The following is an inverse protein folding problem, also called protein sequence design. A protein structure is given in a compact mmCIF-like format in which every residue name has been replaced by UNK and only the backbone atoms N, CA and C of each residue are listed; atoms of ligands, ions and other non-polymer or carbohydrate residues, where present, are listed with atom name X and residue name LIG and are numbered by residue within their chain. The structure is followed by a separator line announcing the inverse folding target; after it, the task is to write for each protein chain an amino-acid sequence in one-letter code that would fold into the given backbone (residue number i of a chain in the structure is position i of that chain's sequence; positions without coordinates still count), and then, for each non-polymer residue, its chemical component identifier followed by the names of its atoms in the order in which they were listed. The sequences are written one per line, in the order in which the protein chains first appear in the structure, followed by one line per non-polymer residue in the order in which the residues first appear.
data_IF_979090842642
#
_entry.id   IF_979090842642
#
_cell.length_a   1.000
_cell.length_b   1.000
_cell.length_c   1.000
_cell.angle_alpha   90.00
_cell.angle_beta   90.00
_cell.angle_gamma   90.00
#
_symmetry.space_group_name_H-M   'P 1'
#
loop_
_entity.id
_entity.type
_entity.pdbx_description
1 polymer ?
#
# COMPACT_ATOMS: atom_id res chain seq x y z
N UNK A 1 -26.13 -33.41 6.46
CA UNK A 1 -24.45 -34.42 6.04
C UNK A 1 -24.75 -35.72 7.14
N UNK A 2 -25.48 -35.64 8.65
CA UNK A 2 -25.98 -36.80 9.27
C UNK A 2 -26.62 -37.43 8.69
N UNK A 3 -27.80 -37.01 7.80
CA UNK A 3 -29.18 -37.44 7.26
C UNK A 3 -28.88 -38.71 6.03
N UNK A 4 -27.93 -37.76 5.65
CA UNK A 4 -27.33 -38.63 3.99
C UNK A 4 -26.49 -39.59 4.38
N UNK A 5 -25.66 -39.70 5.59
CA UNK A 5 -24.23 -40.97 5.84
C UNK A 5 -25.61 -42.01 6.35
N UNK A 6 -26.48 -40.96 7.17
CA UNK A 6 -27.46 -42.61 8.00
C UNK A 6 -28.25 -43.37 6.94
N UNK A 7 -28.40 -42.70 5.58
CA UNK A 7 -29.54 -43.38 4.56
C UNK A 7 -28.27 -44.06 3.65
N UNK A 8 -27.31 -43.91 3.71
CA UNK A 8 -26.57 -44.63 2.91
C UNK A 8 -26.10 -45.87 3.39
N UNK A 9 -25.58 -46.02 5.19
CA UNK A 9 -25.87 -46.80 5.83
C UNK A 9 -26.98 -47.87 5.96
N UNK A 10 -28.28 -47.07 5.78
CA UNK A 10 -28.96 -48.22 5.95
C UNK A 10 -29.88 -48.69 4.67
N UNK A 11 -31.04 -49.79 4.83
CA UNK A 11 -31.33 -50.16 3.77
C UNK A 11 -32.25 -49.27 2.84
N UNK A 12 -32.05 -48.90 1.91
CA UNK A 12 -31.42 -50.25 0.72
C UNK A 12 -30.10 -50.60 -0.03
N UNK A 13 -29.14 -49.45 0.76
CA UNK A 13 -28.09 -49.11 0.04
C UNK A 13 -26.88 -49.76 0.90
N UNK A 14 -26.90 -49.86 2.35
CA UNK A 14 -26.00 -50.58 3.65
C UNK A 14 -25.31 -50.82 3.07
N UNK A 15 -24.23 -49.31 3.12
CA UNK A 15 -23.22 -49.49 2.81
C UNK A 15 -22.08 -49.34 4.16
N UNK A 16 -20.77 -50.44 4.21
CA UNK A 16 -20.12 -50.53 5.07
C UNK A 16 -19.47 -48.63 5.41
N UNK A 17 -19.22 -48.14 6.95
CA UNK A 17 -19.16 -47.09 6.94
C UNK A 17 -17.38 -46.87 6.65
N UNK A 18 -16.32 -47.83 6.62
CA UNK A 18 -15.46 -47.51 6.05
C UNK A 18 -15.35 -47.49 4.17
N UNK A 19 -16.61 -47.30 3.34
CA UNK A 19 -16.11 -47.26 2.49
C UNK A 19 -17.34 -46.07 2.11
N UNK A 20 -17.73 -45.38 2.77
CA UNK A 20 -18.26 -43.87 2.90
C UNK A 20 -17.51 -42.90 1.83
N UNK A 21 -15.96 -42.94 3.22
CA UNK A 21 -14.98 -42.10 2.32
C UNK A 21 -14.74 -41.98 0.74
N UNK A 22 -15.01 -43.12 0.54
CA UNK A 22 -14.30 -43.56 -1.16
C UNK A 22 -15.66 -42.54 -2.05
N UNK A 23 -17.13 -43.12 -1.76
CA UNK A 23 -18.11 -42.88 -1.90
C UNK A 23 -18.55 -41.08 -1.73
N UNK A 24 -18.28 -40.52 -1.18
CA UNK A 24 -17.68 -39.32 -0.79
C UNK A 24 -16.87 -38.37 -1.75
N UNK A 25 -15.84 -38.87 -1.44
CA UNK A 25 -14.81 -38.22 -2.38
C UNK A 25 -15.11 -38.41 -4.37
N UNK A 26 -15.31 -39.60 -4.19
CA UNK A 26 -15.63 -39.91 -5.51
C UNK A 26 -17.35 -38.37 -6.17
N UNK A 27 -17.72 -38.98 -5.41
CA UNK A 27 -19.00 -37.65 -5.66
C UNK A 27 -18.65 -36.02 -5.19
N UNK A 28 -17.60 -35.54 -4.50
CA UNK A 28 -16.67 -34.56 -4.77
C UNK A 28 -15.97 -34.40 -6.21
N UNK A 29 -15.61 -35.56 -6.80
CA UNK A 29 -15.01 -34.99 -8.00
C UNK A 29 -15.65 -35.18 -9.32
N UNK A 30 -17.02 -35.63 -9.24
CA UNK A 30 -18.01 -35.99 -10.15
C UNK A 30 -18.91 -35.15 -10.37
N UNK A 31 -19.05 -34.14 -8.98
CA UNK A 31 -20.31 -33.11 -8.50
C UNK A 31 -19.54 -31.46 -7.81
N UNK A 32 -18.58 -31.45 -7.41
CA UNK A 32 -17.63 -30.36 -6.90
C UNK A 32 -17.62 -29.53 -7.86
N UNK A 33 -18.34 -29.13 -8.92
CA UNK A 33 -18.01 -27.99 -9.50
C UNK A 33 -17.99 -26.50 -8.65
N UNK A 34 -19.10 -26.64 -8.30
CA UNK A 34 -19.63 -25.69 -7.63
C UNK A 34 -19.91 -25.73 -5.39
N UNK A 35 -19.01 -26.06 -5.20
CA UNK A 35 -19.78 -26.50 -3.67
C UNK A 35 -18.43 -25.81 -2.75
N UNK A 36 -19.50 -25.79 -1.46
CA UNK A 36 -18.68 -25.08 -0.38
C UNK A 36 -18.38 -26.15 0.84
N UNK A 37 -17.64 -26.40 1.13
CA UNK A 37 -17.45 -27.30 2.32
C UNK A 37 -16.65 -26.48 3.71
N UNK A 38 -17.60 -26.42 4.80
CA UNK A 38 -17.85 -25.57 5.89
C UNK A 38 -17.53 -26.64 7.27
N UNK A 39 -16.03 -25.80 7.63
CA UNK A 39 -16.21 -26.42 9.24
C UNK A 39 -17.70 -25.97 10.49
N UNK A 40 -17.59 -26.79 11.37
CA UNK A 40 -18.44 -26.34 12.72
C UNK A 40 -18.44 -24.88 13.30
N UNK A 41 -17.03 -24.17 12.95
CA UNK A 41 -17.30 -22.66 13.03
C UNK A 41 -17.71 -21.62 11.95
N UNK A 42 -18.28 -22.61 10.77
CA UNK A 42 -18.48 -22.07 9.22
C UNK A 42 -17.66 -21.56 8.84
N UNK A 43 -15.86 -22.01 8.92
CA UNK A 43 -15.35 -21.34 7.71
C UNK A 43 -15.09 -22.40 6.71
N UNK A 44 -14.93 -21.70 5.67
CA UNK A 44 -14.48 -22.47 4.07
C UNK A 44 -13.22 -23.60 3.96
N UNK A 45 -13.66 -24.55 3.97
CA UNK A 45 -12.65 -25.80 3.51
C UNK A 45 -11.70 -25.38 1.95
N UNK A 46 -10.98 -24.47 1.82
CA UNK A 46 -10.11 -24.55 0.16
C UNK A 46 -9.53 -26.13 0.24
N UNK A 47 -8.54 -26.37 1.00
CA UNK A 47 -8.37 -27.73 0.26
C UNK A 47 -8.70 -29.20 1.06
N UNK A 48 -9.85 -29.63 0.60
CA UNK A 48 -10.65 -31.23 0.73
C UNK A 48 -9.09 -32.01 0.91
N UNK A 49 -8.30 -32.69 2.38
CA UNK A 49 -7.60 -33.76 1.79
C UNK A 49 -8.46 -34.90 2.09
N UNK A 50 -7.17 -35.96 2.19
CA UNK A 50 -8.07 -37.71 2.40
C UNK A 50 -8.57 -37.51 4.13
N UNK A 51 -7.80 -36.54 4.83
CA UNK A 51 -8.08 -36.14 6.16
C UNK A 51 -9.38 -35.42 6.54
N UNK A 52 -9.78 -35.08 6.02
CA UNK A 52 -10.59 -33.97 5.38
C UNK A 52 -11.86 -34.72 5.20
N UNK A 53 -11.66 -35.52 4.37
CA UNK A 53 -12.71 -36.41 3.95
C UNK A 53 -13.03 -37.47 4.95
N UNK A 54 -12.33 -38.23 5.81
CA UNK A 54 -12.46 -38.89 6.48
C UNK A 54 -12.84 -38.21 7.68
N UNK A 55 -12.26 -36.88 8.47
CA UNK A 55 -13.37 -36.05 9.32
C UNK A 55 -14.74 -36.10 9.26
N UNK A 56 -15.03 -35.26 7.68
CA UNK A 56 -16.19 -35.32 7.10
C UNK A 56 -17.23 -36.38 7.47
N UNK A 57 -16.89 -37.62 7.36
CA UNK A 57 -17.74 -38.68 7.50
C UNK A 57 -17.46 -39.39 8.78
N UNK A 58 -16.52 -39.09 9.34
CA UNK A 58 -16.55 -39.75 10.62
C UNK A 58 -17.63 -38.99 12.07
N UNK A 59 -17.41 -37.40 11.88
CA UNK A 59 -18.45 -36.55 12.08
C UNK A 59 -19.41 -35.51 11.39
N UNK A 60 -20.18 -35.89 10.65
CA UNK A 60 -20.93 -35.77 9.81
C UNK A 60 -21.57 -34.09 10.04
N UNK A 61 -22.00 -34.31 11.76
CA UNK A 61 -22.67 -32.75 12.02
C UNK A 61 -21.71 -31.67 12.51
N UNK A 62 -20.44 -31.95 12.34
CA UNK A 62 -19.20 -30.65 12.39
C UNK A 62 -19.31 -30.07 11.04
N UNK A 63 -19.87 -30.88 10.32
CA UNK A 63 -19.34 -29.42 8.79
C UNK A 63 -20.90 -30.03 7.84
N UNK A 64 -20.65 -28.63 7.27
CA UNK A 64 -21.84 -28.09 6.55
C UNK A 64 -21.24 -28.47 4.83
N UNK A 65 -22.59 -28.95 4.02
CA UNK A 65 -21.71 -29.10 2.35
C UNK A 65 -22.98 -28.39 1.78
N UNK A 66 -22.79 -27.05 1.20
CA UNK A 66 -23.42 -26.35 0.59
C UNK A 66 -23.35 -26.42 -1.22
N UNK A 67 -24.29 -26.83 -1.74
CA UNK A 67 -24.58 -27.20 -3.44
C UNK A 67 -24.96 -25.54 -3.85
N UNK A 68 -23.96 -25.03 -4.95
CA UNK A 68 -24.96 -24.46 -5.62
C UNK A 68 -25.34 -24.79 -6.84
N UNK A 69 -26.09 -24.08 -7.84
CA UNK A 69 -26.56 -24.19 -9.14
C UNK A 69 -24.89 -23.48 -9.64
N UNK A 70 -24.73 -23.97 -10.92
CA UNK A 70 -23.46 -24.07 -11.52
C UNK A 70 -23.90 -22.50 -12.42
N UNK A 71 -22.85 -21.61 -11.66
CA UNK A 71 -22.75 -20.55 -13.13
C UNK A 71 -21.59 -19.94 -13.75
N UNK A 72 -21.00 -20.91 -14.56
CA UNK A 72 -19.73 -20.96 -14.92
C UNK A 72 -19.23 -20.06 -15.24
N UNK A 73 -19.86 -18.94 -16.47
CA UNK A 73 -19.52 -18.02 -16.94
C UNK A 73 -19.22 -16.23 -15.88
N UNK A 74 -20.29 -16.65 -14.84
CA UNK A 74 -20.19 -15.52 -13.91
C UNK A 74 -18.80 -15.45 -13.03
N UNK A 75 -18.76 -17.20 -12.65
CA UNK A 75 -17.76 -17.43 -11.85
C UNK A 75 -16.58 -17.30 -12.88
N UNK A 76 -16.24 -17.69 -13.81
CA UNK A 76 -14.81 -17.35 -14.85
C UNK A 76 -14.71 -15.64 -14.63
N UNK A 77 -15.58 -15.21 -14.97
CA UNK A 77 -15.80 -13.74 -14.98
C UNK A 77 -15.50 -12.63 -13.41
N UNK A 78 -15.86 -13.18 -12.63
CA UNK A 78 -15.54 -12.68 -11.20
C UNK A 78 -13.68 -13.16 -11.21
N UNK A 79 -13.65 -14.67 -11.66
CA UNK A 79 -12.01 -15.03 -11.10
C UNK A 79 -11.29 -14.22 -12.64
N UNK A 80 -11.60 -14.44 -13.30
CA UNK A 80 -10.54 -13.23 -13.95
C UNK A 80 -11.02 -11.74 -13.90
N UNK A 81 -11.38 -10.93 -13.24
CA UNK A 81 -11.74 -10.08 -12.47
C UNK A 81 -10.49 -9.85 -11.70
N UNK A 82 -9.90 -10.65 -11.18
CA UNK A 82 -8.93 -10.59 -9.34
C UNK A 82 -7.68 -11.35 -9.86
N UNK A 83 -7.41 -12.72 -11.18
CA UNK A 83 -6.49 -12.84 -11.40
C UNK A 83 -6.16 -12.99 -13.00
N UNK A 84 -7.11 -12.25 -13.68
CA UNK A 84 -6.78 -12.71 -15.42
C UNK A 84 -7.08 -13.80 -16.39
N UNK A 85 -7.04 -14.84 -15.29
CA UNK A 85 -7.12 -16.33 -16.48
C UNK A 85 -7.76 -16.86 -15.99
N UNK A 86 -8.92 -17.31 -15.87
CA UNK A 86 -10.10 -18.37 -15.21
C UNK A 86 -9.88 -19.56 -16.01
N UNK A 87 -9.70 -20.71 -15.56
CA UNK A 87 -9.43 -22.45 -15.99
C UNK A 87 -11.03 -22.34 -16.45
N UNK A 88 -11.55 -22.92 -17.40
CA UNK A 88 -12.47 -23.76 -17.88
C UNK A 88 -13.00 -25.00 -17.29
N UNK A 89 -11.86 -25.97 -16.34
CA UNK A 89 -11.81 -27.03 -15.77
C UNK A 89 -11.74 -26.74 -14.23
N UNK A 90 -12.48 -27.50 -13.74
CA UNK A 90 -12.62 -28.14 -11.89
C UNK A 90 -13.13 -27.38 -10.70
N UNK A 91 -12.97 -27.24 -10.11
CA UNK A 91 -13.96 -26.11 -8.97
C UNK A 91 -14.00 -24.86 -9.12
N UNK A 92 -15.02 -24.45 -9.84
CA UNK A 92 -14.61 -22.78 -10.14
C UNK A 92 -14.84 -21.74 -9.22
N UNK A 93 -15.55 -21.96 -8.14
CA UNK A 93 -15.78 -21.35 -6.62
C UNK A 93 -14.65 -21.11 -6.00
N UNK A 94 -13.54 -22.12 -5.87
CA UNK A 94 -11.56 -22.42 -5.49
C UNK A 94 -11.41 -21.61 -6.14
N UNK A 95 -11.28 -21.66 -7.48
CA UNK A 95 -10.73 -20.97 -8.23
C UNK A 95 -10.70 -19.32 -7.62
N UNK A 96 -11.71 -18.94 -7.69
CA UNK A 96 -12.72 -17.48 -7.63
C UNK A 96 -11.65 -17.21 -5.96
N UNK A 97 -11.71 -18.08 -5.03
CA UNK A 97 -11.24 -17.88 -3.68
C UNK A 97 -9.80 -17.86 -3.84
N UNK A 98 -9.05 -18.61 -4.31
CA UNK A 98 -7.68 -18.15 -5.13
C UNK A 98 -7.29 -17.27 -5.49
N UNK A 99 -7.67 -16.75 -6.31
CA UNK A 99 -7.93 -15.43 -7.14
C UNK A 99 -8.13 -14.71 -6.49
N UNK A 100 -9.16 -14.40 -5.32
CA UNK A 100 -9.55 -13.18 -5.01
C UNK A 100 -8.72 -13.26 -3.25
N UNK A 101 -7.76 -14.10 -2.91
CA UNK A 101 -6.68 -13.97 -1.73
C UNK A 101 -5.17 -13.84 -2.33
N UNK A 102 -4.71 -14.40 -3.57
CA UNK A 102 -4.02 -13.64 -4.07
C UNK A 102 -3.92 -12.31 -4.05
N UNK A 103 -5.42 -11.89 -4.46
CA UNK A 103 -5.16 -9.98 -4.84
C UNK A 103 -5.23 -9.60 -3.80
N UNK A 104 -5.79 -9.89 -2.65
CA UNK A 104 -5.82 -9.33 -1.21
C UNK A 104 -4.51 -9.07 -0.64
N UNK A 105 -3.78 -10.54 -0.85
CA UNK A 105 -2.29 -10.13 -0.38
C UNK A 105 -1.26 -9.15 -0.65
N UNK A 106 -1.39 -8.87 -2.64
CA UNK A 106 -1.00 -7.85 -2.87
C UNK A 106 -1.47 -6.39 -2.84
N UNK A 107 -2.33 -6.44 -1.93
CA UNK A 107 -3.26 -4.81 -1.49
C UNK A 107 -1.83 -4.51 -0.49
N UNK A 108 -1.79 -3.11 -0.59
CA UNK A 108 -1.07 -2.49 0.48
C UNK A 108 -1.96 -1.92 1.47
N UNK A 109 -1.53 -2.68 3.07
CA UNK A 109 -2.35 -2.49 4.13
C UNK A 109 -3.33 -1.20 4.26
N UNK A 110 -3.04 -0.22 3.43
CA UNK A 110 -4.08 0.90 3.98
C UNK A 110 -5.32 0.71 3.09
N UNK A 111 -4.98 -0.03 1.82
CA UNK A 111 -5.89 -0.39 1.09
C UNK A 111 -7.81 -1.01 1.86
N UNK A 112 -7.25 -2.16 2.49
CA UNK A 112 -8.65 -2.71 3.07
C UNK A 112 -8.85 -1.66 3.91
N UNK A 113 -8.12 -0.75 4.57
CA UNK A 113 -7.99 -0.31 6.13
C UNK A 113 -8.50 1.17 5.91
N UNK A 114 -8.58 1.57 4.54
CA UNK A 114 -9.28 3.01 4.33
C UNK A 114 -10.58 2.99 4.30
N UNK A 115 -11.01 4.06 4.94
CA UNK A 115 -12.18 4.66 4.75
C UNK A 115 -13.06 5.90 3.32
N UNK A 116 -13.03 4.72 1.97
CA UNK A 116 -13.57 5.31 0.86
C UNK A 116 -14.82 6.35 0.86
N UNK A 117 -14.54 7.50 0.58
CA UNK A 117 -16.00 7.88 0.61
C UNK A 117 -16.85 7.92 0.00
N UNK A 118 -16.88 7.04 -1.52
CA UNK A 118 -17.76 6.38 -2.15
C UNK A 118 -18.64 5.46 -1.26
N UNK A 119 -19.61 5.42 -1.02
CA UNK A 119 -19.96 4.09 -0.43
C UNK A 119 -20.39 2.45 -0.66
N UNK A 120 -20.33 2.71 -1.84
CA UNK A 120 -20.75 1.17 -2.69
C UNK A 120 -18.99 0.58 -2.84
N UNK A 121 -17.97 1.50 -2.71
CA UNK A 121 -16.60 1.29 -2.52
C UNK A 121 -16.09 1.11 -1.22
N UNK A 122 -16.79 1.42 0.05
CA UNK A 122 -16.66 1.09 0.88
C UNK A 122 -17.18 -0.17 1.36
N UNK A 123 -18.21 -0.58 1.10
CA UNK A 123 -19.41 -1.91 0.87
C UNK A 123 -18.50 -3.07 0.38
N UNK A 124 -18.12 -2.88 -1.04
CA UNK A 124 -16.81 -3.77 -1.65
C UNK A 124 -15.93 -4.11 -0.68
N UNK A 125 -15.10 -2.98 0.02
CA UNK A 125 -13.46 -3.14 0.50
C UNK A 125 -14.34 -3.97 1.92
N UNK A 126 -15.35 -3.60 2.28
CA UNK A 126 -15.33 -4.20 3.73
C UNK A 126 -15.61 -5.86 3.51
N UNK A 127 -16.65 -6.09 2.39
CA UNK A 127 -17.02 -7.79 2.28
C UNK A 127 -15.65 -8.12 1.95
N UNK A 128 -14.59 -7.16 1.19
CA UNK A 128 -13.53 -8.58 0.46
C UNK A 128 -12.58 -8.52 1.78
N UNK A 129 -12.42 -7.69 2.42
CA UNK A 129 -12.05 -7.47 3.88
C UNK A 129 -11.80 -8.51 4.68
N UNK A 130 -13.09 -9.20 5.23
CA UNK A 130 -14.06 -10.11 6.25
C UNK A 130 -14.54 -11.09 5.10
N UNK A 131 -14.41 -11.39 3.88
CA UNK A 131 -14.52 -12.46 3.26
C UNK A 131 -13.66 -13.85 3.86
N UNK A 132 -14.89 -14.58 4.69
CA UNK A 132 -14.63 -16.42 4.75
C UNK A 132 -14.81 -17.23 4.11
N UNK A 133 -16.29 -16.57 3.75
CA UNK A 133 -17.15 -17.74 2.73
C UNK A 133 -16.90 -17.15 1.42
N UNK A 134 -16.34 -17.88 0.51
CA UNK A 134 -16.47 -17.54 -1.09
C UNK A 134 -17.86 -17.96 -1.86
N UNK A 135 -18.60 -18.86 -1.39
CA UNK A 135 -19.35 -18.82 -2.12
C UNK A 135 -21.01 -18.07 -1.74
N UNK A 136 -20.70 -17.67 -0.45
CA UNK A 136 -21.43 -16.53 -0.08
C UNK A 136 -21.15 -14.76 -0.22
N UNK A 137 -19.84 -14.86 -0.13
CA UNK A 137 -19.32 -13.82 -0.73
C UNK A 137 -19.91 -13.33 -3.13
N UNK A 138 -19.68 -14.71 -3.04
CA UNK A 138 -20.08 -14.87 -4.44
C UNK A 138 -21.69 -14.74 -5.25
N UNK A 139 -22.67 -15.81 -4.57
CA UNK A 139 -23.17 -15.88 -4.55
C UNK A 139 -24.44 -15.06 -3.86
N UNK A 140 -24.28 -14.37 -2.75
CA UNK A 140 -25.20 -13.11 -2.36
C UNK A 140 -24.75 -11.91 -2.16
N UNK A 141 -23.64 -11.48 -1.82
CA UNK A 141 -23.00 -10.41 -1.33
C UNK A 141 -22.42 -9.78 -2.46
N UNK A 142 -22.08 -10.12 -3.46
CA UNK A 142 -21.52 -9.51 -4.73
C UNK A 142 -22.41 -9.20 -5.64
N UNK A 143 -23.47 -10.33 -5.89
CA UNK A 143 -24.97 -9.68 -6.27
C UNK A 143 -25.21 -8.46 -5.94
N UNK A 144 -25.87 -8.70 -4.58
CA UNK A 144 -26.57 -7.79 -3.92
C UNK A 144 -25.93 -6.40 -3.76
N UNK A 145 -24.70 -6.21 -3.91
CA UNK A 145 -23.71 -5.09 -4.31
C UNK A 145 -23.65 -4.31 -5.29
N UNK A 146 -23.82 -5.44 -6.23
CA UNK A 146 -23.91 -5.15 -7.96
C UNK A 146 -24.84 -5.19 -9.05
N UNK A 147 -25.97 -5.41 -8.22
CA UNK A 147 -27.51 -5.60 -9.14
C UNK A 147 -27.69 -7.05 -9.25
N UNK A 148 -26.49 -7.96 -9.19
CA UNK A 148 -27.10 -8.84 -9.65
C UNK A 148 -25.58 -9.60 -10.35
N UNK A 149 -25.93 -10.94 -11.10
CA UNK A 149 -24.44 -11.96 -11.36
C UNK A 149 -24.18 -11.71 -12.98
N UNK A 150 -24.95 -10.74 -13.76
CA UNK A 150 -24.14 -10.25 -14.84
C UNK A 150 -23.22 -9.42 -15.37
N UNK A 151 -22.78 -9.41 -16.79
CA UNK A 151 -21.66 -8.90 -16.79
C UNK A 151 -21.37 -7.42 -16.59
N UNK A 152 -22.13 -7.09 -16.34
CA UNK A 152 -21.65 -5.45 -16.16
C UNK A 152 -22.26 -5.37 -14.54
N UNK A 153 -22.66 -6.16 -13.42
CA UNK A 153 -22.53 -6.46 -12.50
C UNK A 153 -20.47 -6.65 -11.76
N UNK A 154 -20.33 -7.58 -12.53
CA UNK A 154 -18.88 -8.10 -12.25
C UNK A 154 -18.24 -7.12 -12.96
N UNK A 155 -18.33 -5.88 -13.93
CA UNK A 155 -17.90 -5.11 -14.33
C UNK A 155 -17.39 -3.82 -13.19
N UNK A 156 -18.68 -3.91 -12.23
CA UNK A 156 -18.83 -2.82 -11.53
C UNK A 156 -18.34 -3.31 -10.08
N UNK A 157 -17.77 -4.46 -10.45
CA UNK A 157 -16.78 -5.06 -9.16
C UNK A 157 -15.24 -4.98 -9.65
N UNK A 158 -14.98 -5.07 -10.62
CA UNK A 158 -13.41 -4.47 -11.24
C UNK A 158 -13.72 -3.02 -10.76
N UNK A 159 -14.18 -2.25 -11.46
CA UNK A 159 -13.94 -0.68 -11.27
C UNK A 159 -13.93 -0.45 -9.74
N UNK A 160 -14.22 -1.42 -8.08
CA UNK A 160 -14.20 -1.15 -7.60
C UNK A 160 -12.60 -1.60 -6.89
N UNK A 161 -12.37 -2.83 -7.48
CA UNK A 161 -11.17 -3.44 -7.35
C UNK A 161 -9.73 -2.64 -8.15
N UNK A 162 -10.11 -1.82 -8.97
CA UNK A 162 -9.26 -0.82 -9.96
C UNK A 162 -9.04 0.48 -8.24
N UNK A 163 -9.92 0.65 -8.12
CA UNK A 163 -10.47 2.01 -7.21
C UNK A 163 -9.51 1.34 -5.96
N UNK A 164 -9.44 0.24 -5.25
CA UNK A 164 -8.33 -0.62 -4.43
C UNK A 164 -6.89 -0.62 -4.55
N UNK A 165 -6.81 -0.99 -5.88
CA UNK A 165 -5.32 -1.21 -6.56
C UNK A 165 -4.43 0.19 -6.57
N UNK A 166 -5.62 0.64 -6.98
CA UNK A 166 -4.59 2.55 -6.74
C UNK A 166 -4.33 3.10 -5.55
N UNK A 167 -4.73 2.27 -4.79
CA UNK A 167 -4.33 2.77 -3.16
C UNK A 167 -2.57 3.04 -3.25
N UNK A 168 -1.71 1.81 -3.79
CA UNK A 168 -0.24 2.00 -3.62
C UNK A 168 -0.04 2.85 -4.78
N UNK A 169 -0.54 3.34 -6.25
CA UNK A 169 -0.22 4.09 -6.96
C UNK A 169 -0.44 5.71 -6.02
N UNK A 170 -1.22 5.95 -5.32
CA UNK A 170 -1.34 7.38 -4.42
C UNK A 170 -0.72 7.40 -3.38
N UNK A 171 -0.29 6.23 -2.53
CA UNK A 171 0.66 6.68 -2.06
C UNK A 171 1.72 6.78 -2.09
N UNK A 172 2.55 6.06 -3.24
CA UNK A 172 3.72 6.52 -4.02
C UNK A 172 3.96 7.92 -4.68
N UNK A 173 2.47 8.32 -5.05
CA UNK A 173 2.62 9.75 -6.04
C UNK A 173 2.67 10.82 -4.31
N UNK A 174 1.65 10.34 -3.46
CA UNK A 174 1.94 11.07 -2.15
C UNK A 174 3.42 11.13 -1.70
N UNK A 175 4.53 10.05 -1.55
CA UNK A 175 5.85 9.92 -1.42
C UNK A 175 6.45 10.98 -2.10
N UNK A 176 6.38 11.18 -3.50
CA UNK A 176 7.26 11.67 -4.20
C UNK A 176 6.75 13.34 -3.88
N UNK A 177 5.28 13.73 -3.87
CA UNK A 177 5.28 15.04 -3.56
C UNK A 177 5.43 15.37 -2.76
N UNK A 178 5.67 14.63 -1.29
CA UNK A 178 5.88 14.93 0.06
C UNK A 178 7.72 15.44 -0.59
N UNK A 179 8.37 14.41 -1.04
CA UNK A 179 10.10 14.47 -1.03
C UNK A 179 10.39 15.33 -1.59
N UNK A 180 9.57 15.78 -3.29
CA UNK A 180 10.07 16.79 -4.15
C UNK A 180 9.37 18.49 -3.18
N UNK A 181 8.57 18.07 -2.23
CA UNK A 181 8.05 19.63 -1.41
C UNK A 181 9.41 19.91 -0.17
N UNK A 182 9.60 18.81 0.27
CA UNK A 182 10.63 19.29 1.40
C UNK A 182 12.72 18.80 0.38
N UNK A 183 12.57 18.55 -0.30
CA UNK A 183 13.77 18.75 -0.93
C UNK A 183 13.86 19.17 -2.36
N UNK A 184 13.90 20.45 -1.85
CA UNK A 184 13.47 21.59 -3.16
C UNK A 184 15.18 21.97 -3.49
N UNK A 185 15.34 22.07 -4.69
CA UNK A 185 16.02 22.78 -5.77
C UNK A 185 17.09 24.21 -4.87
N UNK A 186 18.34 24.17 -4.57
CA UNK A 186 19.27 24.51 -4.55
C UNK A 186 19.22 25.70 -5.33
N UNK A 187 18.96 26.84 -5.15
CA UNK A 187 18.55 27.72 -6.56
C UNK A 187 19.52 28.14 -7.49
N UNK A 188 19.43 27.36 -9.14
CA UNK A 188 20.59 27.13 -9.59
C UNK A 188 20.47 26.37 -10.59
N UNK A 189 19.51 25.14 -9.91
CA UNK A 189 18.79 24.42 -11.22
C UNK A 189 17.59 24.80 -11.70
N UNK A 190 17.08 24.60 -12.97
CA UNK A 190 16.06 24.98 -13.62
C UNK A 190 14.84 24.93 -13.21
N UNK A 191 14.08 25.90 -12.69
CA UNK A 191 12.50 26.31 -12.19
C UNK A 191 11.78 24.50 -13.54
N UNK A 192 11.64 23.60 -12.26
CA UNK A 192 11.26 22.90 -12.64
C UNK A 192 11.80 21.43 -13.09
N UNK A 193 13.16 21.54 -12.04
CA UNK A 193 13.70 19.97 -12.38
C UNK A 193 12.99 18.63 -11.24
N UNK A 194 12.95 17.97 -11.76
CA UNK A 194 12.37 16.73 -11.05
C UNK A 194 13.14 15.80 -10.24
N UNK A 195 12.39 15.26 -9.63
CA UNK A 195 12.64 14.73 -7.49
C UNK A 195 14.10 14.65 -7.75
N UNK A 196 14.58 13.93 -8.28
CA UNK A 196 15.97 13.33 -8.78
C UNK A 196 17.45 14.07 -8.90
N UNK A 197 16.70 15.14 -9.58
CA UNK A 197 17.72 16.31 -10.01
C UNK A 197 18.08 17.31 -8.87
N UNK A 198 16.55 17.51 -7.90
CA UNK A 198 16.56 18.37 -7.07
C UNK A 198 17.44 17.37 -5.88
N UNK A 199 17.15 16.19 -5.49
CA UNK A 199 17.83 15.47 -4.72
C UNK A 199 19.23 15.50 -4.61
N UNK A 200 20.06 14.88 -5.95
CA UNK A 200 21.56 15.04 -6.22
C UNK A 200 22.03 16.26 -6.04
N UNK A 201 21.13 17.67 -6.37
CA UNK A 201 21.85 18.93 -6.45
C UNK A 201 21.91 19.33 -4.63
N UNK A 202 20.78 19.03 -4.14
CA UNK A 202 20.92 19.19 -2.49
C UNK A 202 21.91 18.31 -1.99
N UNK A 203 22.12 17.24 -1.96
CA UNK A 203 23.11 16.25 -1.48
C UNK A 203 24.53 16.73 -1.78
N UNK A 204 24.66 17.48 -3.01
CA UNK A 204 26.18 17.81 -3.53
C UNK A 204 26.50 19.04 -2.82
N UNK A 205 25.42 19.63 -2.32
CA UNK A 205 25.63 20.82 -1.40
C UNK A 205 26.01 20.87 -0.19
N UNK A 206 25.51 19.93 0.53
CA UNK A 206 25.51 19.23 1.90
C UNK A 206 26.60 17.85 2.40
N UNK A 207 26.95 17.71 1.16
CA UNK A 207 27.58 16.31 1.38
C UNK A 207 29.43 16.55 1.95
N UNK A 208 30.41 17.46 1.78
CA UNK A 208 31.83 17.95 2.42
C UNK A 208 31.12 18.44 3.93
N UNK A 209 29.68 18.35 4.35
CA UNK A 209 29.88 18.96 5.97
C UNK A 209 29.34 17.70 6.33
N UNK A 210 28.31 16.45 6.24
CA UNK A 210 27.91 15.43 6.29
C UNK A 210 29.26 14.32 6.53
N UNK A 211 29.92 14.47 5.84
CA UNK A 211 31.33 13.42 5.58
C UNK A 211 31.96 13.86 6.66
N UNK A 212 31.65 14.94 7.86
CA UNK A 212 32.72 15.17 8.98
C UNK A 212 31.71 15.96 10.06
N UNK A 213 32.02 14.35 11.32
CA UNK A 213 30.94 15.04 12.50
C UNK A 213 30.08 15.03 12.39
N UNK A 214 28.84 14.48 11.97
CA UNK A 214 27.22 14.87 11.72
C UNK A 214 27.00 13.53 12.39
N UNK A 215 26.08 13.64 13.28
CA UNK A 215 25.79 12.29 14.15
C UNK A 215 24.48 11.76 14.12
N UNK A 216 23.59 12.53 12.83
CA UNK A 216 22.34 11.80 12.92
C UNK A 216 22.58 10.65 11.23
N UNK A 217 22.85 9.52 11.55
CA UNK A 217 22.63 8.18 10.61
C UNK A 217 21.75 7.95 9.94
N UNK A 218 20.30 8.54 10.10
CA UNK A 218 19.32 8.61 9.40
C UNK A 218 19.58 9.43 7.82
N UNK A 219 19.35 10.37 8.42
CA UNK A 219 19.72 12.16 7.98
C UNK A 219 21.55 11.86 6.68
N UNK A 220 22.26 11.04 7.22
CA UNK A 220 23.77 10.97 6.88
C UNK A 220 22.96 9.92 5.48
N UNK A 221 22.05 8.66 5.68
CA UNK A 221 21.65 7.86 4.39
C UNK A 221 20.73 8.18 3.39
N UNK A 222 19.82 9.66 4.14
CA UNK A 222 18.67 10.61 2.77
C UNK A 222 20.29 10.95 2.27
N UNK A 223 21.20 11.37 2.73
CA UNK A 223 22.28 12.68 1.53
C UNK A 223 22.79 11.57 0.64
N UNK A 224 23.24 10.37 1.33
CA UNK A 224 23.95 8.68 0.48
C UNK A 224 22.94 8.51 -0.39
N UNK A 225 21.66 7.94 -0.13
CA UNK A 225 20.32 8.06 -0.91
C UNK A 225 20.50 8.99 -2.79
N UNK A 226 20.32 10.51 -1.90
CA UNK A 226 19.87 11.58 -2.84
C UNK A 226 21.12 11.87 -3.36
N UNK A 227 22.50 11.18 -3.27
CA UNK A 227 23.56 11.00 -4.34
C UNK A 227 23.78 10.98 -5.02
N UNK A 228 23.37 9.68 -5.57
CA UNK A 228 22.83 8.74 -6.39
C UNK A 228 21.64 8.69 -7.03
N UNK A 229 21.05 9.85 -6.84
CA UNK A 229 19.55 9.80 -7.51
C UNK A 229 19.62 9.79 -8.51
N UNK A 230 20.53 11.20 -9.33
CA UNK A 230 20.63 11.62 -10.60
C UNK A 230 21.57 10.60 -11.34
N UNK A 231 21.56 9.19 -11.04
CA UNK A 231 22.77 8.83 -11.65
C UNK A 231 22.33 7.29 -13.06
N UNK A 232 20.81 7.45 -12.95
CA UNK A 232 19.68 6.93 -14.15
C UNK A 232 19.00 5.64 -13.29
N UNK A 233 19.95 5.20 -11.83
CA UNK A 233 19.47 3.98 -11.24
C UNK A 233 18.42 4.08 -10.87
N UNK A 234 17.76 5.08 -10.14
CA UNK A 234 15.94 5.31 -9.65
C UNK A 234 15.74 5.90 -10.75
N UNK A 235 13.93 6.15 -10.77
CA UNK A 235 12.89 6.15 -11.12
C UNK A 235 12.33 7.42 -9.57
N UNK A 236 11.46 8.36 -9.83
CA UNK A 236 11.49 8.92 -8.82
C UNK A 236 10.40 8.28 -7.50
N UNK A 237 9.56 7.69 -8.74
CA UNK A 237 8.69 6.04 -7.62
C UNK A 237 9.81 5.10 -6.58
N UNK A 238 10.86 4.72 -7.00
CA UNK A 238 11.55 3.99 -6.71
C UNK A 238 12.75 4.74 -5.43
N UNK A 239 13.24 5.61 -6.14
CA UNK A 239 13.31 6.75 -5.42
C UNK A 239 12.92 7.02 -3.82
N UNK A 240 11.62 7.21 -4.48
CA UNK A 240 10.44 7.89 -3.03
C UNK A 240 10.38 6.35 -2.24
N UNK A 241 10.21 5.16 -3.00
CA UNK A 241 9.67 4.06 -1.82
C UNK A 241 11.15 3.57 -1.31
N UNK A 242 12.52 4.01 -2.20
CA UNK A 242 13.92 3.86 -1.22
C UNK A 242 14.11 4.72 0.49
N UNK A 243 13.43 6.08 -0.09
CA UNK A 243 13.55 7.00 1.23
C UNK A 243 12.02 6.71 2.44
N UNK A 244 11.09 6.06 1.69
CA UNK A 244 9.75 5.61 2.83
C UNK A 244 10.72 4.18 3.20
N UNK A 245 11.60 3.50 3.04
CA UNK A 245 12.06 2.43 3.22
C UNK A 245 13.20 2.57 4.48
N UNK A 246 14.04 3.90 4.26
CA UNK A 246 14.76 4.03 5.37
C UNK A 246 13.80 5.08 6.85
N UNK A 247 12.71 5.20 6.55
CA UNK A 247 12.35 5.57 7.70
C UNK A 247 11.43 4.22 8.29
N UNK A 248 11.43 3.58 8.19
CA UNK A 248 10.93 2.01 8.41
C UNK A 248 9.76 1.58 7.87
N UNK A 249 9.17 2.31 7.06
CA UNK A 249 8.09 1.57 6.51
C UNK A 249 7.83 1.36 4.94
N UNK A 250 7.96 0.33 3.99
CA UNK A 250 7.77 0.42 2.91
C UNK A 250 6.34 1.00 2.42
N UNK A 251 6.02 1.78 1.19
CA UNK A 251 4.58 2.22 0.71
C UNK A 251 3.79 1.37 1.04
N UNK A 252 3.82 -0.57 0.26
CA UNK A 252 3.32 -1.38 0.82
C UNK A 252 2.22 -1.39 2.18
N UNK A 253 2.67 -1.21 3.16
CA UNK A 253 2.38 -1.14 4.52
C UNK A 253 2.23 -0.28 5.13
N UNK A 254 1.88 0.96 4.29
CA UNK A 254 1.64 2.31 4.50
C UNK A 254 -0.33 2.52 4.91
N UNK A 255 -0.82 3.52 5.43
CA UNK A 255 -2.32 3.45 6.14
C UNK A 255 -2.63 5.29 6.12
N UNK A 256 -3.49 5.71 6.25
CA UNK A 256 -3.83 7.05 6.12
C UNK A 256 -2.60 8.25 6.51
N UNK A 257 -2.31 7.49 7.93
CA UNK A 257 -1.43 8.51 8.73
C UNK A 257 -0.27 8.39 8.10
N UNK A 258 0.58 7.38 7.33
CA UNK A 258 1.94 7.07 7.59
C UNK A 258 2.20 8.15 6.31
N UNK A 259 1.41 9.03 5.14
CA UNK A 259 2.09 9.85 4.71
C UNK A 259 2.83 10.66 5.15
N UNK A 260 2.15 11.39 6.34
CA UNK A 260 2.23 12.58 7.22
C UNK A 260 3.23 12.63 8.01
N UNK A 261 3.22 10.88 8.28
CA UNK A 261 4.50 10.87 9.25
C UNK A 261 5.57 10.33 8.01
N UNK A 262 5.92 10.09 7.35
CA UNK A 262 6.97 10.60 6.30
C UNK A 262 7.19 11.48 5.84
N UNK A 263 6.45 12.45 5.57
CA UNK A 263 6.38 13.93 5.45
C UNK A 263 7.40 14.55 6.83
N UNK A 264 6.44 14.29 7.56
CA UNK A 264 7.57 15.05 8.90
C UNK A 264 9.21 14.14 9.59
N UNK A 265 8.91 13.14 9.03
CA UNK A 265 10.48 12.50 9.69
C UNK A 265 11.32 13.10 8.13
N UNK A 266 10.85 12.79 7.40
CA UNK A 266 11.85 13.01 6.22
C UNK A 266 12.52 14.92 5.99
N UNK A 267 11.26 15.74 6.60
CA UNK A 267 11.53 17.28 6.93
C UNK A 267 12.60 17.17 8.24
N UNK A 268 12.52 16.66 9.27
CA UNK A 268 13.36 16.59 9.72
C UNK A 268 15.00 16.15 9.68
N UNK A 269 14.67 14.96 8.58
CA UNK A 269 16.40 14.46 8.72
C UNK A 269 16.94 15.06 7.66
N UNK A 270 16.18 16.17 6.83
CA UNK A 270 17.08 17.38 6.02
C UNK A 270 16.94 18.65 7.16
N UNK A 271 15.51 18.64 7.83
CA UNK A 271 16.59 20.18 8.43
C UNK A 271 17.62 20.09 9.56
N UNK A 272 17.95 18.72 10.00
CA UNK A 272 19.20 18.16 10.63
C UNK A 272 20.41 18.27 10.07
N UNK A 273 20.39 17.87 8.71
CA UNK A 273 21.46 18.64 7.38
C UNK A 273 21.78 19.58 7.54
N UNK A 274 20.92 20.26 7.35
CA UNK A 274 20.60 22.11 7.19
C UNK A 274 20.70 22.86 8.07
N UNK A 275 20.75 22.29 9.16
CA UNK A 275 20.65 23.36 10.49
C UNK A 275 22.41 22.90 11.31
N UNK A 276 23.15 21.46 10.72
CA UNK A 276 24.37 21.05 10.55
C UNK A 276 25.12 22.61 9.85
N UNK A 277 24.95 22.40 8.14
CA UNK A 277 25.75 22.80 7.90
C UNK A 277 25.71 24.67 8.45
N UNK A 278 24.52 24.93 8.70
CA UNK A 278 24.14 26.62 8.76
C UNK A 278 25.28 26.86 10.48
N UNK A 279 25.24 25.47 11.10
CA UNK A 279 25.78 25.66 12.05
C UNK A 279 27.54 25.34 11.63
N UNK A 280 28.31 25.81 11.16
CA UNK A 280 29.05 25.16 10.39
C UNK A 280 30.33 26.77 10.63
N UNK A 281 31.58 27.01 11.23
CA UNK A 281 32.02 28.62 10.77
C UNK A 281 32.59 28.41 9.54
N UNK A 282 32.28 27.98 8.66
CA UNK A 282 33.04 27.78 7.12
C UNK A 282 32.22 26.90 6.49
N UNK A 283 30.75 27.11 6.02
CA UNK A 283 29.73 26.82 5.60
C UNK A 283 30.62 26.44 3.96
N UNK A 284 30.47 25.48 3.18
CA UNK A 284 30.59 25.43 1.82
C UNK A 284 30.09 26.11 0.79
N UNK A 285 30.84 27.39 -0.39
CA UNK A 285 30.15 27.61 -0.98
C UNK A 285 28.72 27.41 -1.82
N UNK A 286 29.21 26.33 -1.76
CA UNK A 286 27.52 24.88 -2.59
C UNK A 286 26.32 25.27 -1.73
N UNK A 287 26.68 25.57 -0.47
CA UNK A 287 25.60 25.56 0.57
C UNK A 287 24.90 26.96 0.59
N UNK A 288 25.44 27.69 -0.33
CA UNK A 288 25.07 29.26 0.14
C UNK A 288 23.41 28.87 -0.33
N UNK A 289 22.58 28.31 -1.33
CA UNK A 289 21.11 28.82 -1.59
C UNK A 289 20.35 27.95 -0.28
N UNK A 290 20.78 27.03 0.38
CA UNK A 290 20.20 26.83 2.26
C UNK A 290 20.18 27.91 2.56
N UNK A 291 21.43 28.58 2.26
CA UNK A 291 21.19 30.08 3.89
C UNK A 291 19.94 31.28 2.98
N UNK A 292 20.25 30.95 1.91
CA UNK A 292 19.19 31.97 1.41
C UNK A 292 17.87 31.46 0.97
N UNK A 293 17.40 29.96 1.10
CA UNK A 293 16.48 30.08 1.50
C UNK A 293 15.67 29.82 3.07
N UNK A 294 16.45 29.69 4.11
CA UNK A 294 16.38 30.09 5.69
C UNK A 294 16.33 31.57 5.45
N UNK A 295 17.00 32.59 4.81
CA UNK A 295 16.54 34.03 4.94
C UNK A 295 15.54 34.14 4.82
N UNK A 296 14.68 33.32 3.40
CA UNK A 296 13.52 33.81 2.71
C UNK A 296 12.65 33.55 3.83
N UNK A 297 13.03 32.60 4.17
CA UNK A 297 11.65 31.96 5.47
C UNK A 297 11.75 32.49 6.63
N UNK A 298 12.56 32.99 6.87
CA UNK A 298 12.82 33.96 8.10
C UNK A 298 12.37 35.21 7.96
N UNK A 299 12.94 35.97 7.00
CA UNK A 299 11.93 37.56 6.27
C UNK A 299 10.72 36.82 6.37
N UNK A 300 9.97 36.26 5.54
CA UNK A 300 8.55 36.06 5.38
C UNK A 300 7.68 35.74 6.59
N UNK A 301 8.62 35.54 8.04
CA UNK A 301 7.62 35.19 9.24
C UNK A 301 8.12 36.22 9.65
N UNK A 302 8.98 37.35 9.73
CA UNK A 302 9.63 38.19 10.20
C UNK A 302 8.74 39.58 9.62
N UNK A 303 7.98 39.66 8.11
CA UNK A 303 6.67 40.10 7.79
C UNK A 303 5.35 39.92 8.24
N UNK A 304 5.01 39.06 8.89
CA UNK A 304 4.62 38.37 9.29
C UNK A 304 4.30 38.96 10.87
N UNK A 305 4.91 39.06 11.18
CA UNK A 305 5.11 39.68 13.01
C UNK A 305 5.29 41.39 12.98
N UNK A 306 5.83 41.65 11.84
CA UNK A 306 6.10 43.27 12.00
C UNK A 306 5.37 44.36 10.96
N UNK A 307 5.45 45.41 10.76
CA UNK A 307 4.77 46.06 9.93
C UNK A 307 5.51 45.89 8.50
N UNK A 308 5.25 46.05 6.97
CA UNK A 308 6.85 45.71 5.82
C UNK A 308 7.16 46.61 6.03
N UNK A 309 7.50 48.31 6.52
CA UNK A 309 8.38 48.96 7.13
C UNK A 309 9.21 48.50 8.10
N UNK A 310 8.68 47.64 9.39
CA UNK A 310 9.83 47.86 10.02
C UNK A 310 10.57 46.29 10.03
N UNK A 311 10.25 45.44 9.25
CA UNK A 311 10.99 44.02 8.83
C UNK A 311 11.95 44.55 7.54
N UNK A 312 11.48 45.48 7.03
CA UNK A 312 12.82 46.53 5.92
C UNK A 312 14.39 47.17 6.90
N UNK A 313 13.28 47.86 7.66
CA UNK A 313 14.62 48.50 8.57
C UNK A 313 15.40 47.58 9.33
N UNK A 314 14.70 46.12 9.81
CA UNK A 314 15.17 45.04 10.43
C UNK A 314 16.56 44.57 9.91
N UNK A 315 16.03 43.97 8.18
CA UNK A 315 16.90 43.19 7.21
C UNK A 315 18.42 44.32 6.68
N UNK A 316 17.87 45.71 6.76
CA UNK A 316 18.12 46.37 6.46
C UNK A 316 20.07 46.79 7.20
N UNK A 317 19.60 46.96 8.86
CA UNK A 317 20.39 47.06 9.83
C UNK A 317 20.96 45.75 9.91
N UNK A 318 20.57 44.69 10.01
CA UNK A 318 21.62 43.64 10.37
C UNK A 318 22.50 43.47 8.57
N UNK A 319 22.56 43.54 7.38
CA UNK A 319 23.30 43.70 6.35
C UNK A 319 23.74 44.88 6.34
N UNK A 320 24.18 46.19 6.99
CA UNK A 320 25.22 47.56 7.69
C UNK A 320 25.91 46.73 8.56
N UNK A 321 25.37 46.09 9.62
CA UNK A 321 25.99 45.33 10.84
C UNK A 321 27.26 44.23 10.76
N UNK A 322 26.97 43.56 9.58
CA UNK A 322 27.70 42.54 8.79
C UNK A 322 28.46 42.82 7.33
N UNK A 323 28.32 43.96 7.16
CA UNK A 323 29.18 45.09 6.41
C UNK A 323 30.75 45.44 6.67
N UNK A 324 30.89 45.45 8.04
CA UNK A 324 31.95 46.36 8.24
C UNK A 324 32.82 45.52 9.08
N UNK A 325 33.22 44.33 8.81
CA UNK A 325 34.07 43.86 9.69
C UNK A 325 35.61 43.08 8.47
N UNK A 326 35.17 44.37 7.50
CA UNK A 326 36.59 44.05 6.92
C UNK A 326 37.86 45.76 7.03
N UNK A 327 37.14 46.28 7.55
CA UNK A 327 38.26 47.40 7.22
C UNK A 327 38.92 48.13 9.24
N UNK A 328 39.82 46.62 9.65
CA UNK A 328 40.74 47.06 10.81
C UNK A 328 42.31 47.10 9.82
N UNK A 329 42.89 48.16 10.10
CA UNK A 329 43.64 48.55 8.84
C UNK A 329 45.29 47.73 9.23
N UNK A 330 45.83 47.98 8.50
CA UNK A 330 47.28 47.55 8.38
C UNK A 330 47.89 48.89 7.34
#
# INVERSE_FOLDING_TARGET
MEELVDELVDRPYGLREGVIPLYFAAGLMAFGRCLAIKDADGAYLPDILATEIDAICARPADYTVDVYEPQPKYLSALTEAFHGEAKEAGDQLRQFHDALTSWREQLPEGALKSRPKDPGLRRFRDLVARASDPARLAFEQFPELAGGTNAAAVRGLLDYRIQLDSVKDRYTSLAIAGASRIITAVEGGAKGGDLLQNAAGWARSVEQAVKKGFADERARQVVSLALGADSGRYSEASFARSLATLFGREIDKWNERTPDEFEALLQAAVASVEDHVLASPNPPKRAAPIIVKRLRILGKQLRRLAAPAEARKVLQSLMETTGDGKKTKR
#
